data_IF_303614411841
#
_entry.id   IF_303614411841
#
_cell.length_a   1.000
_cell.length_b   1.000
_cell.length_c   1.000
_cell.angle_alpha   90.00
_cell.angle_beta   90.00
_cell.angle_gamma   90.00
#
_symmetry.space_group_name_H-M   'P 1'
#
loop_
_entity.id
_entity.type
_entity.pdbx_description
1 polymer ?
#
# COMPACT_ATOMS: atom_id res chain seq x y z
N UNK A 1 -9.97 -100.41 -55.12
CA UNK A 1 -11.02 -100.28 -55.69
C UNK A 1 -12.58 -100.48 -54.92
N UNK A 2 -13.33 -99.51 -55.06
CA UNK A 2 -14.32 -99.59 -53.85
C UNK A 2 -15.27 -100.47 -54.35
N UNK A 3 -15.80 -101.08 -53.53
CA UNK A 3 -17.08 -102.44 -53.55
C UNK A 3 -18.28 -101.49 -53.60
N UNK A 4 -19.10 -102.15 -55.05
CA UNK A 4 -20.27 -101.17 -55.42
C UNK A 4 -21.01 -101.49 -53.90
N UNK A 5 -21.80 -100.37 -53.36
CA UNK A 5 -22.80 -100.71 -52.12
C UNK A 5 -23.45 -101.94 -52.65
N UNK A 6 -23.49 -103.12 -51.75
CA UNK A 6 -24.71 -104.54 -51.62
C UNK A 6 -25.62 -103.93 -50.68
N UNK A 7 -26.56 -103.42 -50.84
CA UNK A 7 -27.43 -103.45 -49.64
C UNK A 7 -28.46 -104.60 -49.73
N UNK A 8 -29.16 -105.35 -48.63
CA UNK A 8 -30.12 -106.25 -48.67
C UNK A 8 -31.28 -105.68 -49.65
N UNK A 9 -32.00 -106.21 -50.15
CA UNK A 9 -33.27 -106.16 -51.13
C UNK A 9 -34.42 -105.33 -50.43
N UNK A 10 -34.30 -105.93 -48.39
CA UNK A 10 -35.44 -105.16 -47.54
C UNK A 10 -34.87 -103.60 -47.90
N UNK A 11 -34.06 -103.01 -48.20
CA UNK A 11 -33.85 -101.59 -47.72
C UNK A 11 -34.08 -100.75 -48.98
N UNK A 12 -34.91 -101.72 -50.35
CA UNK A 12 -34.56 -101.20 -51.45
C UNK A 12 -35.47 -99.69 -51.63
N UNK A 13 -36.59 -99.68 -50.90
CA UNK A 13 -37.99 -98.42 -50.47
C UNK A 13 -37.41 -97.75 -49.64
N UNK A 14 -36.38 -97.28 -48.92
CA UNK A 14 -35.38 -96.38 -48.39
C UNK A 14 -33.97 -95.71 -49.36
N UNK A 15 -33.61 -96.63 -49.54
CA UNK A 15 -32.66 -96.87 -50.80
C UNK A 15 -32.62 -95.71 -52.35
N UNK A 16 -34.48 -96.00 -52.55
CA UNK A 16 -34.85 -95.37 -53.70
C UNK A 16 -35.39 -93.55 -53.92
N UNK A 17 -35.56 -93.42 -52.13
CA UNK A 17 -35.21 -92.07 -52.14
C UNK A 17 -34.56 -91.08 -51.68
N UNK A 18 -33.05 -91.81 -51.57
CA UNK A 18 -31.85 -91.24 -51.43
C UNK A 18 -31.24 -91.00 -53.26
N UNK A 19 -30.32 -89.66 -53.11
CA UNK A 19 -29.76 -89.80 -54.33
C UNK A 19 -28.43 -90.98 -53.91
N UNK A 20 -27.85 -91.17 -55.81
CA UNK A 20 -26.66 -92.06 -55.33
C UNK A 20 -25.14 -91.70 -54.57
N UNK A 21 -25.01 -90.47 -54.05
CA UNK A 21 -23.93 -89.98 -53.54
C UNK A 21 -24.34 -89.83 -51.85
N UNK A 22 -25.15 -89.80 -51.29
CA UNK A 22 -25.97 -90.16 -49.99
C UNK A 22 -25.83 -91.57 -49.80
N UNK A 23 -25.96 -92.45 -50.68
CA UNK A 23 -26.01 -94.27 -50.53
C UNK A 23 -24.92 -94.60 -50.35
N UNK A 24 -23.79 -94.16 -51.16
CA UNK A 24 -22.11 -94.52 -51.20
C UNK A 24 -21.96 -94.11 -49.95
N UNK A 25 -22.07 -92.80 -49.13
CA UNK A 25 -21.64 -92.23 -48.47
C UNK A 25 -22.07 -92.89 -46.92
N UNK A 26 -23.04 -93.74 -47.26
CA UNK A 26 -24.31 -94.32 -46.15
C UNK A 26 -23.40 -95.90 -45.85
N UNK A 27 -22.88 -96.34 -46.61
CA UNK A 27 -22.20 -98.09 -47.09
C UNK A 27 -20.78 -97.72 -46.32
N UNK A 28 -20.26 -96.57 -47.34
CA UNK A 28 -18.96 -96.32 -46.47
C UNK A 28 -18.96 -95.77 -44.65
N UNK A 29 -20.24 -95.09 -44.22
CA UNK A 29 -20.07 -95.04 -42.92
C UNK A 29 -20.44 -96.58 -42.40
N UNK A 30 -21.20 -97.44 -42.71
CA UNK A 30 -21.95 -99.06 -42.13
C UNK A 30 -20.21 -100.02 -42.10
N UNK A 31 -19.59 -99.60 -43.29
CA UNK A 31 -17.98 -100.68 -43.76
C UNK A 31 -16.88 -100.19 -42.13
N UNK A 32 -16.57 -98.84 -42.70
CA UNK A 32 -15.36 -98.34 -41.83
C UNK A 32 -15.62 -97.55 -41.08
N UNK A 33 -16.66 -98.03 -40.12
CA UNK A 33 -17.28 -97.30 -38.60
C UNK A 33 -15.93 -97.17 -37.52
N UNK A 34 -15.39 -96.15 -37.05
CA UNK A 34 -14.76 -96.27 -35.93
C UNK A 34 -14.58 -97.31 -35.31
N UNK A 35 -15.75 -97.70 -34.04
CA UNK A 35 -16.63 -98.70 -33.75
C UNK A 35 -17.60 -99.76 -34.08
N UNK A 36 -17.00 -101.06 -33.86
CA UNK A 36 -17.62 -101.67 -34.30
C UNK A 36 -18.26 -101.86 -36.06
N UNK A 37 -16.91 -101.93 -37.01
CA UNK A 37 -17.32 -102.02 -38.52
C UNK A 37 -18.19 -103.04 -39.31
N UNK A 38 -19.03 -102.95 -39.58
CA UNK A 38 -19.74 -104.16 -40.14
C UNK A 38 -18.87 -104.50 -41.58
N UNK A 39 -18.50 -105.64 -41.43
CA UNK A 39 -17.70 -106.71 -42.74
C UNK A 39 -19.34 -106.47 -43.81
N UNK A 40 -18.47 -106.24 -45.48
CA UNK A 40 -19.43 -106.46 -46.07
C UNK A 40 -20.84 -107.01 -45.97
N UNK A 41 -20.30 -108.87 -45.96
CA UNK A 41 -21.52 -109.34 -45.57
C UNK A 41 -22.24 -109.38 -44.83
N UNK A 42 -22.04 -108.18 -43.44
CA UNK A 42 -22.75 -108.02 -42.19
C UNK A 42 -23.71 -107.08 -42.80
N UNK A 43 -23.11 -106.00 -43.46
CA UNK A 43 -23.46 -104.53 -44.07
C UNK A 43 -24.95 -104.93 -45.28
N UNK A 44 -24.48 -105.99 -46.09
CA UNK A 44 -25.43 -106.50 -46.78
C UNK A 44 -26.59 -107.31 -46.59
N UNK A 45 -26.52 -107.44 -45.50
CA UNK A 45 -27.79 -108.52 -44.40
C UNK A 45 -29.04 -107.37 -43.51
N UNK A 46 -29.81 -108.25 -43.15
CA UNK A 46 -30.91 -107.43 -42.33
C UNK A 46 -30.59 -107.10 -41.04
N UNK A 47 -29.97 -105.75 -40.82
CA UNK A 47 -29.43 -105.58 -39.55
C UNK A 47 -29.96 -104.16 -38.93
N UNK A 48 -30.54 -103.98 -37.80
CA UNK A 48 -31.46 -102.88 -37.90
C UNK A 48 -30.51 -101.80 -37.11
N UNK A 49 -29.18 -101.80 -37.19
CA UNK A 49 -28.46 -100.42 -37.38
C UNK A 49 -28.10 -99.64 -38.68
N UNK A 50 -28.71 -100.82 -39.28
CA UNK A 50 -28.77 -100.63 -40.96
C UNK A 50 -29.66 -99.51 -41.19
N UNK A 51 -30.96 -100.31 -40.59
CA UNK A 51 -32.19 -99.30 -41.17
C UNK A 51 -32.71 -98.21 -40.18
N UNK A 52 -31.97 -98.29 -39.51
CA UNK A 52 -32.10 -96.30 -38.47
C UNK A 52 -31.39 -95.68 -38.70
N UNK A 53 -30.13 -95.99 -39.72
CA UNK A 53 -29.01 -95.22 -40.39
C UNK A 53 -29.48 -94.43 -41.32
N UNK A 54 -30.89 -95.69 -42.28
CA UNK A 54 -30.77 -94.93 -43.59
C UNK A 54 -31.98 -94.66 -43.50
N UNK A 55 -33.09 -94.30 -42.24
CA UNK A 55 -34.08 -93.81 -42.31
C UNK A 55 -33.95 -92.19 -41.57
N UNK A 56 -32.72 -92.18 -40.88
CA UNK A 56 -32.23 -91.33 -40.44
C UNK A 56 -31.78 -89.89 -41.85
N UNK A 57 -30.69 -91.11 -42.78
CA UNK A 57 -30.32 -90.00 -43.42
C UNK A 57 -31.64 -89.57 -44.64
N UNK A 58 -32.31 -90.45 -45.08
CA UNK A 58 -33.28 -90.37 -45.73
C UNK A 58 -34.27 -88.77 -45.41
N UNK A 59 -34.31 -88.64 -43.93
CA UNK A 59 -35.45 -87.33 -43.14
C UNK A 59 -34.30 -86.19 -43.33
N UNK A 60 -32.86 -86.41 -42.78
CA UNK A 60 -32.16 -85.60 -43.74
C UNK A 60 -31.74 -85.09 -44.58
N UNK A 61 -32.04 -85.77 -45.60
CA UNK A 61 -31.82 -85.34 -46.86
C UNK A 61 -33.14 -84.15 -47.45
N UNK A 62 -34.72 -85.03 -46.66
CA UNK A 62 -35.42 -84.11 -47.18
C UNK A 62 -35.76 -82.69 -46.23
N UNK A 63 -35.37 -83.07 -45.19
CA UNK A 63 -35.16 -81.44 -44.69
C UNK A 63 -34.29 -80.43 -45.43
N UNK A 64 -33.38 -81.01 -45.94
CA UNK A 64 -32.32 -80.25 -46.80
C UNK A 64 -32.99 -79.66 -47.84
N UNK A 65 -33.63 -80.57 -48.68
CA UNK A 65 -34.49 -80.25 -50.20
C UNK A 65 -35.46 -79.12 -49.61
N UNK A 66 -35.71 -79.28 -48.63
CA UNK A 66 -37.07 -78.55 -48.65
C UNK A 66 -36.98 -76.85 -48.28
N UNK A 67 -35.74 -76.80 -47.39
CA UNK A 67 -35.10 -75.63 -47.00
C UNK A 67 -34.60 -75.07 -48.47
N UNK A 68 -33.42 -75.77 -49.34
CA UNK A 68 -33.51 -74.94 -50.46
C UNK A 68 -34.56 -74.24 -51.33
N UNK A 69 -35.80 -75.41 -51.56
CA UNK A 69 -36.81 -75.42 -52.03
C UNK A 69 -37.53 -73.62 -51.54
N UNK A 70 -37.61 -73.58 -50.57
CA UNK A 70 -37.97 -72.42 -49.27
C UNK A 70 -37.45 -70.96 -50.11
N UNK A 71 -35.83 -71.49 -49.92
CA UNK A 71 -35.23 -70.30 -50.49
C UNK A 71 -34.91 -69.97 -51.55
N UNK A 72 -35.24 -70.87 -52.58
CA UNK A 72 -35.49 -70.41 -54.54
C UNK A 72 -36.44 -70.04 -54.42
N UNK A 73 -37.80 -70.17 -53.98
CA UNK A 73 -39.31 -70.08 -53.77
C UNK A 73 -39.42 -68.39 -53.33
N UNK A 74 -38.81 -67.95 -52.29
CA UNK A 74 -38.90 -66.71 -51.93
C UNK A 74 -38.01 -66.04 -53.23
N UNK A 75 -37.07 -66.35 -53.51
CA UNK A 75 -36.68 -65.46 -54.24
C UNK A 75 -37.01 -65.04 -55.90
N UNK A 76 -37.70 -65.91 -56.27
CA UNK A 76 -38.39 -66.40 -57.68
C UNK A 76 -39.56 -65.90 -57.38
N UNK A 77 -40.58 -65.53 -56.37
CA UNK A 77 -42.09 -65.18 -56.51
C UNK A 77 -41.71 -63.56 -56.72
N UNK A 78 -42.76 -63.42 -57.65
CA UNK A 78 -43.13 -61.88 -57.95
C UNK A 78 -42.95 -60.56 -57.03
N UNK A 79 -43.64 -61.25 -55.46
CA UNK A 79 -44.01 -60.24 -54.51
C UNK A 79 -42.43 -59.96 -53.87
N UNK A 80 -41.72 -61.08 -53.50
CA UNK A 80 -40.43 -61.12 -53.26
C UNK A 80 -39.39 -59.86 -54.04
N UNK A 81 -39.29 -60.03 -54.84
CA UNK A 81 -38.71 -59.13 -56.08
C UNK A 81 -39.35 -57.81 -55.95
N UNK A 82 -40.49 -57.47 -56.07
CA UNK A 82 -40.80 -56.45 -55.73
C UNK A 82 -41.02 -55.49 -54.27
N UNK A 83 -41.33 -56.01 -53.62
CA UNK A 83 -40.47 -55.91 -52.04
C UNK A 83 -39.09 -55.10 -51.98
N UNK A 84 -37.97 -55.76 -52.69
CA UNK A 84 -36.64 -55.61 -52.71
C UNK A 84 -36.62 -54.03 -53.49
N UNK A 85 -37.41 -53.65 -54.92
CA UNK A 85 -37.42 -52.61 -55.51
C UNK A 85 -38.24 -51.49 -54.35
N UNK A 86 -39.68 -51.66 -54.11
CA UNK A 86 -39.63 -50.96 -53.11
C UNK A 86 -38.94 -50.58 -52.24
N UNK A 87 -38.22 -51.23 -51.65
CA UNK A 87 -37.05 -50.82 -50.36
C UNK A 87 -35.87 -49.63 -50.87
N UNK A 88 -35.25 -50.31 -52.43
CA UNK A 88 -34.49 -49.22 -52.59
C UNK A 88 -34.73 -47.97 -53.16
N UNK A 89 -36.36 -48.17 -54.01
CA UNK A 89 -37.29 -46.47 -54.12
C UNK A 89 -36.82 -45.88 -52.54
N UNK A 90 -37.23 -46.52 -51.64
CA UNK A 90 -37.63 -45.67 -49.93
C UNK A 90 -36.01 -45.33 -49.90
N UNK A 91 -35.08 -46.10 -49.87
CA UNK A 91 -33.67 -45.62 -49.89
C UNK A 91 -33.29 -44.34 -50.13
N UNK A 92 -33.47 -44.59 -51.63
CA UNK A 92 -33.76 -43.25 -52.69
C UNK A 92 -34.81 -41.83 -52.01
N UNK A 93 -35.88 -42.23 -51.57
CA UNK A 93 -36.68 -40.99 -50.62
C UNK A 93 -35.75 -40.65 -49.49
N UNK A 94 -35.14 -41.65 -48.66
CA UNK A 94 -34.42 -41.07 -47.83
C UNK A 94 -33.13 -40.23 -47.81
N UNK A 95 -32.28 -40.77 -48.49
CA UNK A 95 -31.06 -39.96 -49.11
C UNK A 95 -31.55 -38.27 -49.98
N UNK A 96 -32.97 -37.91 -50.74
CA UNK A 96 -33.16 -37.02 -51.52
C UNK A 96 -33.62 -36.10 -49.86
N UNK A 97 -34.49 -36.52 -49.35
CA UNK A 97 -35.08 -36.14 -47.74
C UNK A 97 -33.70 -35.72 -47.09
N UNK A 98 -32.29 -36.30 -46.67
CA UNK A 98 -31.86 -36.04 -45.86
C UNK A 98 -30.95 -34.77 -46.32
N UNK A 99 -30.49 -34.90 -48.26
CA UNK A 99 -30.00 -34.15 -48.73
C UNK A 99 -30.57 -32.70 -48.78
N UNK A 100 -32.20 -32.46 -48.65
CA UNK A 100 -33.41 -31.60 -48.70
C UNK A 100 -33.03 -30.86 -47.07
N UNK A 101 -33.32 -31.57 -45.75
CA UNK A 101 -32.97 -30.63 -44.68
C UNK A 101 -31.53 -30.49 -44.48
N UNK A 102 -30.06 -31.00 -44.99
CA UNK A 102 -29.06 -30.36 -44.83
C UNK A 102 -29.21 -29.07 -45.61
N UNK A 103 -29.65 -29.17 -46.73
CA UNK A 103 -29.59 -27.68 -47.37
C UNK A 103 -30.42 -26.92 -46.60
N UNK A 104 -31.71 -27.06 -46.15
CA UNK A 104 -32.41 -26.12 -45.33
C UNK A 104 -31.59 -25.85 -44.15
N UNK A 105 -30.76 -26.92 -43.20
CA UNK A 105 -30.16 -26.24 -42.34
C UNK A 105 -28.79 -25.14 -42.28
N UNK A 106 -28.04 -25.82 -43.64
CA UNK A 106 -27.09 -24.93 -44.13
C UNK A 106 -27.55 -23.11 -44.24
N UNK A 107 -29.11 -23.50 -44.89
CA UNK A 107 -29.26 -22.14 -44.84
C UNK A 107 -30.15 -21.17 -43.91
N UNK A 108 -30.76 -22.10 -43.05
CA UNK A 108 -30.73 -21.56 -41.76
C UNK A 108 -29.65 -21.16 -40.57
N UNK A 109 -28.68 -21.91 -40.52
CA UNK A 109 -27.51 -21.52 -40.21
C UNK A 109 -26.90 -20.48 -40.58
N UNK A 110 -26.59 -20.09 -42.09
CA UNK A 110 -26.01 -18.89 -42.95
C UNK A 110 -26.80 -18.03 -42.40
N UNK A 111 -28.12 -17.50 -42.25
CA UNK A 111 -29.18 -16.98 -41.92
C UNK A 111 -28.68 -16.24 -39.96
N UNK A 112 -28.73 -17.30 -39.65
CA UNK A 112 -27.90 -17.22 -38.11
C UNK A 112 -26.92 -16.61 -37.91
N UNK A 113 -26.23 -17.29 -38.74
CA UNK A 113 -24.35 -16.48 -38.41
C UNK A 113 -24.52 -15.26 -38.81
N UNK A 114 -25.13 -14.87 -40.06
CA UNK A 114 -25.11 -13.41 -40.68
C UNK A 114 -25.46 -12.00 -39.34
N UNK A 115 -27.04 -12.73 -38.98
CA UNK A 115 -27.89 -12.30 -37.79
C UNK A 115 -26.63 -11.59 -36.75
N UNK A 116 -26.02 -12.66 -36.11
CA UNK A 116 -25.50 -12.76 -34.80
C UNK A 116 -24.34 -11.85 -35.09
N UNK A 117 -24.02 -12.06 -36.17
CA UNK A 117 -22.76 -10.86 -36.87
C UNK A 117 -23.04 -9.58 -36.98
N UNK A 118 -24.25 -9.02 -37.75
CA UNK A 118 -24.85 -7.95 -37.36
C UNK A 118 -25.18 -7.41 -36.16
N UNK A 119 -25.79 -8.10 -35.47
CA UNK A 119 -25.80 -7.80 -33.88
C UNK A 119 -24.56 -7.57 -32.83
N UNK A 120 -23.66 -8.16 -33.03
CA UNK A 120 -21.92 -8.14 -32.28
C UNK A 120 -21.78 -7.12 -32.94
N UNK A 121 -21.64 -6.90 -34.78
CA UNK A 121 -21.39 -5.76 -35.13
C UNK A 121 -21.50 -4.35 -34.06
N UNK A 122 -23.28 -4.01 -34.11
CA UNK A 122 -23.96 -2.89 -33.56
C UNK A 122 -23.86 -2.92 -32.05
N UNK A 123 -23.57 -4.12 -31.35
CA UNK A 123 -23.55 -3.73 -30.02
C UNK A 123 -21.83 -3.75 -29.67
N UNK A 124 -21.00 -3.77 -30.52
CA UNK A 124 -19.86 -3.24 -30.67
C UNK A 124 -19.40 -1.94 -30.94
N UNK A 125 -20.44 -1.20 -31.55
CA UNK A 125 -20.35 0.23 -32.07
C UNK A 125 -21.23 0.86 -30.50
N UNK A 126 -21.89 0.06 -30.44
CA UNK A 126 -22.88 0.93 -28.97
C UNK A 126 -21.99 1.01 -27.98
N UNK A 127 -20.72 -0.05 -27.61
CA UNK A 127 -20.14 -0.19 -26.73
C UNK A 127 -18.71 0.70 -26.88
N UNK A 128 -18.30 0.74 -27.80
CA UNK A 128 -17.47 1.83 -28.32
C UNK A 128 -18.11 3.26 -28.16
N UNK A 129 -18.83 4.05 -28.59
CA UNK A 129 -19.82 5.15 -28.66
C UNK A 129 -20.08 5.29 -27.03
N UNK A 130 -20.90 4.46 -26.13
CA UNK A 130 -20.35 5.32 -24.47
C UNK A 130 -19.02 5.08 -24.27
N UNK A 131 -18.33 3.96 -24.49
CA UNK A 131 -16.92 4.22 -24.32
C UNK A 131 -15.89 5.73 -24.12
N UNK A 132 -16.53 6.36 -25.40
CA UNK A 132 -16.08 7.38 -25.86
C UNK A 132 -16.57 8.56 -25.66
N UNK A 133 -18.41 8.46 -25.12
CA UNK A 133 -18.81 9.77 -24.21
C UNK A 133 -18.49 9.38 -23.47
N UNK A 134 -18.39 8.42 -22.36
CA UNK A 134 -17.55 8.74 -21.21
C UNK A 134 -16.36 9.36 -21.18
N UNK A 135 -15.59 8.72 -22.26
CA UNK A 135 -14.46 9.61 -22.03
C UNK A 135 -14.30 10.87 -21.68
N UNK A 136 -15.38 11.26 -23.07
CA UNK A 136 -15.40 12.35 -22.77
C UNK A 136 -15.75 13.48 -21.86
N UNK A 137 -16.93 12.84 -21.08
CA UNK A 137 -17.45 13.40 -19.83
C UNK A 137 -16.26 13.44 -19.16
N UNK A 138 -15.51 12.21 -18.30
CA UNK A 138 -14.51 12.37 -17.71
C UNK A 138 -13.64 13.61 -17.69
N UNK A 139 -13.15 13.93 -19.66
CA UNK A 139 -12.42 14.38 -19.62
C UNK A 139 -12.58 16.46 -19.65
N UNK A 140 -14.00 16.34 -19.72
CA UNK A 140 -14.54 17.74 -19.44
C UNK A 140 -14.74 17.96 -17.76
N UNK A 141 -15.42 16.99 -17.52
CA UNK A 141 -14.90 17.49 -15.52
C UNK A 141 -13.53 17.60 -15.31
N UNK A 142 -12.44 17.03 -15.59
CA UNK A 142 -11.16 16.95 -15.49
C UNK A 142 -10.60 17.82 -15.65
N UNK A 143 -11.17 18.71 -16.89
CA UNK A 143 -10.49 20.28 -16.93
C UNK A 143 -11.69 21.43 -16.21
N UNK A 144 -12.74 20.94 -16.39
CA UNK A 144 -13.26 21.52 -15.40
C UNK A 144 -12.85 22.27 -13.43
N UNK A 145 -12.32 20.97 -13.44
CA UNK A 145 -11.93 21.05 -12.02
C UNK A 145 -10.70 21.44 -11.79
N UNK A 146 -9.87 21.19 -12.76
CA UNK A 146 -8.41 21.76 -12.63
C UNK A 146 -8.30 23.46 -13.24
N UNK A 147 -9.00 24.17 -14.24
CA UNK A 147 -9.73 25.02 -13.78
C UNK A 147 -10.02 25.97 -12.75
N UNK A 148 -10.80 25.40 -12.04
CA UNK A 148 -11.02 25.39 -10.53
C UNK A 148 -9.96 25.48 -9.53
N UNK A 149 -9.18 24.90 -9.73
CA UNK A 149 -8.20 24.29 -8.35
C UNK A 149 -7.13 25.96 -9.13
N UNK A 150 -7.06 25.79 -10.46
CA UNK A 150 -6.13 26.80 -10.90
C UNK A 150 -6.69 28.32 -10.33
N UNK A 151 -7.67 28.21 -10.94
CA UNK A 151 -8.21 30.14 -10.23
C UNK A 151 -8.57 30.31 -8.77
N UNK A 152 -8.92 29.36 -8.14
CA UNK A 152 -8.59 29.04 -6.66
C UNK A 152 -6.88 29.66 -6.08
N UNK A 153 -6.19 28.86 -6.85
CA UNK A 153 -4.80 29.10 -6.66
C UNK A 153 -4.02 30.71 -6.63
N UNK A 154 -4.64 31.37 -8.00
CA UNK A 154 -4.30 32.50 -7.82
C UNK A 154 -5.28 33.24 -7.10
N UNK A 155 -6.08 33.43 -6.61
CA UNK A 155 -6.73 34.26 -5.89
C UNK A 155 -6.65 33.67 -4.45
N UNK A 156 -5.50 32.86 -4.28
CA UNK A 156 -5.34 32.92 -2.73
C UNK A 156 -3.59 33.35 -2.68
N UNK A 157 -3.48 33.42 -3.81
CA UNK A 157 -1.86 34.00 -4.45
C UNK A 157 -2.14 35.88 -3.83
N UNK A 158 -3.08 36.18 -4.74
CA UNK A 158 -3.29 37.28 -4.51
C UNK A 158 -3.64 37.48 -3.31
N UNK A 159 -4.28 37.04 -2.31
CA UNK A 159 -4.97 37.60 -0.98
C UNK A 159 -3.90 37.42 -0.30
N UNK A 160 -2.88 36.61 -0.29
CA UNK A 160 -1.43 36.28 0.33
C UNK A 160 -0.93 37.64 -0.17
N UNK A 161 -0.75 37.98 -1.11
CA UNK A 161 -0.14 38.97 -1.78
C UNK A 161 -0.40 40.65 -0.88
N UNK A 162 -1.69 40.70 -1.15
CA UNK A 162 -2.20 42.02 -0.42
C UNK A 162 -2.21 42.27 0.89
N UNK A 163 -2.16 40.98 1.36
CA UNK A 163 -1.83 40.79 2.51
C UNK A 163 -0.46 41.11 3.41
N UNK A 164 0.47 40.57 2.83
CA UNK A 164 1.94 40.95 2.81
C UNK A 164 1.95 42.29 2.66
N UNK A 165 1.48 43.16 1.75
CA UNK A 165 1.78 44.46 1.15
C UNK A 165 1.12 45.34 2.53
N UNK A 166 0.03 44.99 2.95
CA UNK A 166 -0.79 45.44 4.01
C UNK A 166 0.18 45.58 5.22
N UNK A 167 0.62 44.71 5.62
CA UNK A 167 2.00 44.40 7.01
C UNK A 167 3.03 44.58 6.92
N UNK A 168 3.69 44.82 5.40
CA UNK A 168 4.87 46.08 5.29
C UNK A 168 4.64 47.16 5.60
N UNK A 169 3.56 47.45 5.00
CA UNK A 169 3.04 49.19 4.86
C UNK A 169 2.93 49.51 6.48
N UNK A 170 2.70 48.96 7.33
CA UNK A 170 2.36 48.87 8.72
C UNK A 170 3.90 48.71 9.33
N UNK A 171 4.31 48.07 8.59
CA UNK A 171 5.97 47.75 9.43
C UNK A 171 6.72 48.62 9.39
N UNK A 172 6.41 49.31 7.82
CA UNK A 172 7.62 50.70 7.45
C UNK A 172 6.36 51.92 8.43
N UNK A 173 5.16 51.97 8.42
CA UNK A 173 5.14 53.31 9.30
C UNK A 173 5.74 53.26 10.58
N UNK A 174 5.54 51.97 11.21
CA UNK A 174 5.63 51.78 12.68
C UNK A 174 7.46 51.74 12.71
N UNK A 175 7.71 51.41 12.18
CA UNK A 175 9.27 51.63 12.19
C UNK A 175 9.57 53.26 11.66
N UNK A 176 9.10 54.06 11.25
CA UNK A 176 9.73 55.43 10.87
C UNK A 176 9.14 56.13 12.17
N UNK A 177 7.94 55.66 12.83
CA UNK A 177 7.24 56.21 14.10
C UNK A 177 8.31 55.84 15.37
N UNK A 178 8.98 54.74 15.12
CA UNK A 178 9.96 54.41 16.17
C UNK A 178 11.15 55.77 16.37
N UNK A 179 11.47 55.52 15.26
CA UNK A 179 13.06 56.35 14.30
C UNK A 179 12.87 57.74 15.12
N UNK A 180 11.87 58.23 14.59
CA UNK A 180 11.40 59.53 15.17
C UNK A 180 11.17 60.16 16.44
N UNK A 181 10.43 58.95 17.67
CA UNK A 181 11.32 58.58 18.53
C UNK A 181 12.25 58.56 19.15
N UNK A 182 12.72 57.70 18.89
CA UNK A 182 14.37 57.70 19.53
C UNK A 182 15.06 58.80 19.04
N UNK A 183 14.98 59.08 17.87
CA UNK A 183 15.78 61.00 17.71
C UNK A 183 15.60 61.78 18.89
N UNK A 184 13.95 61.70 19.34
CA UNK A 184 13.74 62.61 20.23
C UNK A 184 14.58 62.44 21.34
N UNK A 185 14.92 61.03 22.23
CA UNK A 185 15.32 60.38 23.13
C UNK A 185 17.13 60.70 22.92
N UNK A 186 17.57 60.45 22.12
CA UNK A 186 18.75 60.91 21.95
C UNK A 186 19.14 62.31 21.83
N UNK A 187 18.35 63.38 21.96
CA UNK A 187 18.65 64.70 21.52
C UNK A 187 18.21 64.87 23.41
N UNK A 188 17.86 64.20 24.23
CA UNK A 188 17.46 64.33 25.26
C UNK A 188 18.86 63.62 26.21
N UNK A 189 18.96 62.67 26.03
CA UNK A 189 20.55 61.90 26.37
C UNK A 189 21.92 62.49 25.73
N UNK A 190 21.99 63.81 25.20
CA UNK A 190 22.45 64.57 24.50
C UNK A 190 22.73 66.16 25.65
N UNK A 191 21.59 66.38 25.82
CA UNK A 191 21.48 67.46 26.77
C UNK A 191 21.50 67.35 28.05
N UNK A 192 21.51 65.95 28.69
CA UNK A 192 21.46 65.26 29.94
C UNK A 192 23.41 64.54 29.99
N UNK A 193 23.69 64.59 28.77
CA UNK A 193 25.30 64.35 28.81
C UNK A 193 25.65 65.70 28.87
N UNK A 194 25.53 66.68 28.45
CA UNK A 194 25.94 67.92 28.65
C UNK A 194 25.87 68.85 30.10
N UNK A 195 24.71 68.67 30.37
CA UNK A 195 24.67 68.78 31.61
C UNK A 195 25.44 67.90 32.97
N UNK A 196 25.75 66.78 32.88
CA UNK A 196 27.20 65.72 33.36
C UNK A 196 27.96 66.11 33.31
N UNK A 197 28.20 66.70 32.03
CA UNK A 197 29.83 67.08 32.06
C UNK A 197 30.24 68.02 32.78
N UNK A 198 29.00 69.15 32.67
CA UNK A 198 29.31 70.48 33.27
C UNK A 198 29.27 70.17 35.01
N UNK A 199 28.69 69.20 35.52
CA UNK A 199 28.65 69.08 36.70
C UNK A 199 29.87 68.64 37.08
N UNK A 200 30.40 67.44 36.75
CA UNK A 200 31.28 66.99 36.24
C UNK A 200 32.51 67.81 36.66
N UNK A 201 33.11 68.83 35.51
CA UNK A 201 33.71 70.26 35.60
C UNK A 201 34.03 70.42 37.32
N UNK A 202 32.85 70.91 37.55
CA UNK A 202 32.21 71.89 38.67
C UNK A 202 32.67 71.27 39.78
N UNK A 203 32.51 70.13 40.14
CA UNK A 203 33.06 68.78 41.11
C UNK A 203 34.62 69.21 41.14
N UNK A 204 35.19 68.88 39.96
CA UNK A 204 36.67 69.09 39.86
C UNK A 204 37.44 70.77 40.30
N UNK A 205 36.90 71.35 39.75
CA UNK A 205 36.87 72.85 40.39
C UNK A 205 36.51 73.00 42.33
N UNK A 206 35.94 72.44 42.39
CA UNK A 206 35.78 72.26 44.17
C UNK A 206 36.64 71.55 44.78
N UNK A 207 36.99 70.38 44.19
CA UNK A 207 37.85 69.41 44.62
C UNK A 207 39.14 70.02 44.54
N UNK A 208 39.90 70.93 43.33
CA UNK A 208 40.80 71.94 43.26
C UNK A 208 40.77 72.69 44.76
N UNK A 209 39.98 73.83 45.13
CA UNK A 209 39.88 74.36 45.57
C UNK A 209 40.03 74.16 47.42
N UNK A 210 38.93 72.77 47.70
CA UNK A 210 39.57 71.88 48.95
C UNK A 210 40.55 71.54 49.39
N UNK A 211 41.58 70.97 47.68
CA UNK A 211 42.64 70.59 47.95
C UNK A 211 43.88 71.89 48.36
N UNK A 212 43.56 73.22 47.91
CA UNK A 212 44.15 74.47 48.38
C UNK A 212 44.03 74.76 49.79
N UNK A 213 43.05 74.61 50.33
CA UNK A 213 42.58 75.00 51.33
C UNK A 213 43.13 74.50 52.25
N UNK A 214 43.09 72.91 52.61
CA UNK A 214 43.56 71.92 52.87
C UNK A 214 45.48 72.37 53.32
N UNK A 215 45.81 72.65 51.64
CA UNK A 215 47.26 72.38 52.29
C UNK A 215 47.47 74.08 52.86
N UNK A 216 46.83 74.83 52.98
CA UNK A 216 46.82 76.39 53.39
C UNK A 216 46.61 76.14 55.18
N UNK A 217 45.82 75.32 55.22
CA UNK A 217 45.21 75.00 56.81
C UNK A 217 46.91 73.98 57.03
N UNK A 218 47.54 73.26 56.98
CA UNK A 218 48.67 72.66 56.49
C UNK A 218 49.92 73.91 56.86
N UNK A 219 50.09 74.60 55.93
CA UNK A 219 51.23 75.92 55.97
C UNK A 219 50.72 76.60 57.48
N UNK A 220 49.75 76.90 57.99
CA UNK A 220 49.11 77.84 59.17
C UNK A 220 49.67 76.96 60.28
N UNK A 221 49.20 75.75 60.33
CA UNK A 221 49.01 75.05 61.32
C UNK A 221 50.51 74.92 61.71
N UNK A 222 51.44 74.43 60.69
CA UNK A 222 53.02 74.80 60.76
C UNK A 222 53.87 75.90 61.38
N UNK A 223 53.41 77.23 60.86
CA UNK A 223 53.73 78.74 61.55
C UNK A 223 52.81 78.33 62.20
N UNK A 224 51.97 78.22 63.24
CA UNK A 224 51.20 78.35 64.43
C UNK A 224 52.16 77.62 65.81
N UNK A 225 52.83 76.28 65.13
CA UNK A 225 53.44 75.09 66.17
C UNK A 225 54.80 76.06 66.15
N UNK A 226 55.68 77.00 64.83
CA UNK A 226 56.73 77.12 64.68
C UNK A 226 56.94 78.77 66.19
N UNK A 227 55.33 79.19 66.24
CA UNK A 227 55.27 80.95 66.55
C UNK A 227 54.86 80.14 68.45
N UNK A 228 53.85 79.41 68.40
CA UNK A 228 53.60 79.08 69.75
C UNK A 228 54.30 78.61 70.96
N UNK A 229 55.33 77.75 70.33
CA UNK A 229 56.65 77.43 71.10
C UNK A 229 57.52 78.64 71.76
N UNK A 230 56.97 79.37 71.56
CA UNK A 230 58.26 80.88 72.15
C UNK A 230 57.26 81.77 73.72
N UNK A 231 55.86 81.38 73.80
CA UNK A 231 55.16 82.49 74.76
C UNK A 231 53.74 82.16 74.93
N UNK A 232 53.49 80.61 75.74
CA UNK A 232 52.66 79.72 75.61
C UNK A 232 53.03 79.77 77.69
N UNK A 233 54.01 79.62 78.24
CA UNK A 233 54.18 78.94 79.60
C UNK A 233 54.60 80.07 80.07
N UNK A 234 54.03 81.38 80.47
CA UNK A 234 54.31 82.40 82.01
C UNK A 234 54.21 81.54 82.78
N UNK A 235 55.17 80.92 83.24
CA UNK A 235 55.46 80.60 84.38
C UNK A 235 55.11 80.89 85.80
N UNK A 236 54.73 82.32 85.76
CA UNK A 236 54.47 83.56 86.90
C UNK A 236 52.79 83.90 86.76
N UNK A 237 52.01 82.94 85.80
CA UNK A 237 50.49 83.03 85.64
C UNK A 237 49.91 81.63 85.99
N UNK A 238 49.28 81.63 87.19
CA UNK A 238 48.34 80.24 87.44
C UNK A 238 47.59 79.40 86.06
N UNK A 239 47.81 78.56 85.11
CA UNK A 239 47.64 77.97 84.02
C UNK A 239 45.81 77.53 83.88
N UNK A 240 45.36 77.96 82.98
CA UNK A 240 43.89 78.07 82.92
C UNK A 240 43.22 76.06 82.77
N UNK A 241 43.82 74.89 82.33
CA UNK A 241 44.41 73.97 82.87
C UNK A 241 45.74 73.24 83.38
N UNK A 242 45.37 72.36 84.26
CA UNK A 242 46.70 71.82 84.44
C UNK A 242 46.78 70.73 83.46
N UNK A 243 48.23 70.71 82.64
CA UNK A 243 48.47 69.24 82.03
C UNK A 243 48.92 68.40 82.71
N UNK A 244 48.86 68.24 83.97
CA UNK A 244 49.38 67.02 84.66
C UNK A 244 49.23 67.35 86.31
N UNK A 245 48.84 66.52 86.93
CA UNK A 245 48.60 66.57 88.32
C UNK A 245 49.65 66.99 89.25
N UNK A 246 50.87 66.76 89.13
CA UNK A 246 52.10 67.51 89.39
C UNK A 246 51.84 68.92 89.04
N UNK A 247 51.73 69.62 87.94
CA UNK A 247 51.80 71.20 87.95
C UNK A 247 50.16 71.39 88.85
N UNK A 248 49.35 71.28 88.91
CA UNK A 248 48.52 71.41 89.66
C UNK A 248 48.70 71.62 91.23
N UNK A 249 49.41 70.43 92.02
CA UNK A 249 49.99 70.28 93.14
C UNK A 249 50.94 71.79 93.78
N UNK A 250 51.75 71.74 92.59
CA UNK A 250 52.71 72.73 92.47
C UNK A 250 51.93 73.69 93.04
N UNK A 251 51.14 74.33 91.63
CA UNK A 251 50.26 75.73 91.97
C UNK A 251 49.49 75.88 93.33
N UNK A 252 48.88 74.42 93.98
CA UNK A 252 48.21 74.24 94.95
C UNK A 252 48.83 74.51 96.25
N UNK A 253 49.96 74.37 96.30
CA UNK A 253 51.80 74.60 97.64
C UNK A 253 51.28 75.79 97.35
N UNK A 254 52.04 76.40 96.02
CA UNK A 254 52.38 78.44 95.97
C UNK A 254 51.23 79.07 96.64
N UNK A 255 49.80 78.12 96.24
CA UNK A 255 48.45 79.52 96.53
C UNK A 255 48.39 79.05 98.06
N UNK A 256 48.51 77.91 98.84
CA UNK A 256 48.79 78.00 100.67
C UNK A 256 50.09 78.15 100.90
N UNK A 257 51.01 78.31 100.64
CA UNK A 257 52.11 79.42 101.17
C UNK A 257 51.78 81.02 100.64
N UNK A 258 51.04 81.30 99.53
CA UNK A 258 51.04 82.76 99.88
C UNK A 258 49.85 83.22 100.62
N UNK A 259 49.22 82.54 101.47
CA UNK A 259 48.19 82.20 102.93
C UNK A 259 48.78 82.54 103.84
N UNK A 260 50.06 82.44 104.22
CA UNK A 260 50.96 82.49 105.02
C UNK A 260 52.34 83.61 104.80
N UNK A 261 53.12 83.47 103.66
CA UNK A 261 53.97 84.37 103.14
C UNK A 261 53.04 85.67 102.30
N UNK A 262 52.94 87.12 102.36
CA UNK A 262 51.91 87.33 101.49
C UNK A 262 52.73 88.01 100.39
N UNK A 263 54.50 88.17 100.42
CA UNK A 263 55.19 88.15 98.82
C UNK A 263 54.90 87.30 98.00
N UNK A 264 54.46 86.10 98.30
CA UNK A 264 54.56 85.15 97.26
C UNK A 264 53.49 86.03 96.12
N UNK A 265 52.45 86.27 96.61
CA UNK A 265 51.65 87.06 95.91
C UNK A 265 52.11 88.27 94.66
N UNK A 266 53.02 88.82 95.02
CA UNK A 266 54.25 89.71 94.41
C UNK A 266 54.67 89.19 92.94
N UNK A 267 54.75 88.25 93.01
CA UNK A 267 56.12 86.94 91.84
C UNK A 267 55.12 85.71 91.44
N UNK A 268 53.64 85.17 91.69
CA UNK A 268 52.53 84.37 91.04
C UNK A 268 50.92 85.13 91.17
N UNK A 269 50.64 85.51 89.94
CA UNK A 269 49.56 85.48 89.43
C UNK A 269 48.31 84.24 89.59
N UNK A 270 47.36 84.39 90.88
CA UNK A 270 46.61 83.16 90.78
C UNK A 270 45.02 83.44 90.41
N UNK A 271 44.68 82.94 89.21
CA UNK A 271 43.19 82.65 89.14
C UNK A 271 42.07 82.66 90.01
N UNK A 272 41.57 83.60 89.46
CA UNK A 272 39.98 83.21 90.77
C UNK A 272 39.25 81.95 90.50
N UNK A 273 39.01 80.64 90.96
CA UNK A 273 38.32 79.50 90.97
C UNK A 273 36.78 80.17 91.33
N UNK A 274 35.82 80.52 90.34
CA UNK A 274 34.56 80.00 90.67
C UNK A 274 34.10 79.07 90.83
#
# INVERSE_FOLDING_TARGET
MASQPHFNDHYKGLLNQLPPSIKKEVWLRLTTRKYNPLTEEQAGRIHPDIDSLLTKEVNRYYKKKDRQRLKVDANTTPDGSNALSRLAEFEKQLDERERFLLQQENNIKNTIESKVKDECKRTKEQYDNLSQQLRAEHEEVYNKLQFSSEMLKIKLEHQYNDRVSELEKKNKSHSSSLEVSLRKKDKEIEKLTSAITKAKNKYRDLEDVILAKDLKIIDLDDKLHKTSTRYLFDETIEPIFYKSSNLSEAWTSKREKAKIYPDIRKNYTFRTRV
#
